data_IF_014528171958
#
_entry.id   IF_014528171958
#
_cell.length_a   1.000
_cell.length_b   1.000
_cell.length_c   1.000
_cell.angle_alpha   90.00
_cell.angle_beta   90.00
_cell.angle_gamma   90.00
#
_symmetry.space_group_name_H-M   'P 1'
#
loop_
_entity.id
_entity.type
_entity.pdbx_description
1 polymer ?
#
# COMPACT_ATOMS: atom_id res chain seq x y z
N UNK A 1 4.94 -5.26 -16.50
CA UNK A 1 4.46 -6.13 -17.83
C UNK A 1 4.49 -5.81 -19.07
N UNK A 2 4.82 -6.17 -20.16
CA UNK A 2 5.31 -6.01 -21.22
C UNK A 2 6.51 -6.14 -21.97
N UNK A 3 6.89 -6.26 -23.05
CA UNK A 3 8.43 -6.60 -23.46
C UNK A 3 9.57 -5.31 -22.75
N UNK A 4 9.48 -4.17 -22.13
CA UNK A 4 10.08 -3.11 -21.43
C UNK A 4 9.46 -2.68 -20.18
N UNK A 5 8.26 -3.17 -19.25
CA UNK A 5 7.68 -3.21 -18.43
C UNK A 5 6.91 -1.58 -18.69
N UNK A 6 6.23 -1.90 -19.66
CA UNK A 6 5.32 -0.65 -20.60
C UNK A 6 3.90 -0.60 -19.62
N UNK A 7 3.40 -1.87 -19.58
CA UNK A 7 2.35 -2.10 -18.64
C UNK A 7 2.39 -1.88 -17.61
N UNK A 8 1.38 -1.89 -16.54
CA UNK A 8 1.14 -1.67 -15.08
C UNK A 8 1.57 -3.25 -14.72
N UNK A 9 1.82 -3.00 -13.46
CA UNK A 9 2.59 -4.75 -12.71
C UNK A 9 0.93 -5.23 -12.50
N UNK A 10 0.04 -5.13 -12.07
CA UNK A 10 -1.22 -6.02 -12.32
C UNK A 10 -2.59 -5.25 -12.64
N UNK A 11 -3.61 -5.69 -12.26
CA UNK A 11 -5.22 -5.18 -12.71
C UNK A 11 -5.78 -4.51 -11.38
N UNK A 12 -4.71 -4.10 -10.08
CA UNK A 12 -6.10 -3.97 -8.77
C UNK A 12 -6.71 -2.77 -8.95
N UNK A 13 -7.84 -3.20 -8.47
CA UNK A 13 -8.74 -2.18 -8.26
C UNK A 13 -8.90 -1.05 -7.10
N UNK A 14 -8.47 0.16 -7.75
CA UNK A 14 -8.59 1.54 -6.67
C UNK A 14 -9.88 1.13 -6.03
N UNK A 15 -9.31 2.04 -4.49
CA UNK A 15 -10.70 1.60 -3.59
C UNK A 15 -11.21 2.98 -3.55
N UNK A 16 -10.94 4.05 -4.57
CA UNK A 16 -12.13 4.92 -5.28
C UNK A 16 -12.26 4.87 -6.64
N UNK A 17 -11.50 5.07 -7.54
CA UNK A 17 -11.91 5.18 -9.36
C UNK A 17 -10.81 5.40 -9.78
N UNK A 18 -10.50 4.53 -10.98
CA UNK A 18 -9.45 4.82 -11.98
C UNK A 18 -8.12 3.63 -11.61
N UNK A 19 -7.09 3.96 -12.22
CA UNK A 19 -5.89 3.42 -12.09
C UNK A 19 -5.10 2.93 -10.97
N UNK A 20 -4.39 2.39 -10.27
CA UNK A 20 -3.48 2.13 -9.20
C UNK A 20 -2.31 2.17 -9.45
N UNK A 21 -1.41 2.25 -10.38
CA UNK A 21 -0.41 2.49 -10.95
C UNK A 21 0.00 3.93 -11.68
N UNK A 22 0.68 4.21 -11.64
CA UNK A 22 0.92 5.65 -12.55
C UNK A 22 2.45 5.53 -12.38
N UNK A 23 2.71 5.46 -14.05
CA UNK A 23 3.89 5.63 -14.43
C UNK A 23 5.12 6.91 -14.46
N UNK A 24 6.32 6.76 -13.96
CA UNK A 24 7.36 7.86 -13.76
C UNK A 24 7.77 8.23 -14.99
N UNK A 25 8.10 9.26 -15.39
CA UNK A 25 8.82 9.92 -16.61
C UNK A 25 10.25 8.74 -16.79
N UNK A 26 11.01 8.01 -15.34
CA UNK A 26 12.18 6.76 -16.22
C UNK A 26 11.50 5.49 -16.28
N UNK A 27 10.20 5.73 -16.73
CA UNK A 27 9.63 4.28 -16.72
C UNK A 27 9.13 3.07 -15.96
N UNK A 28 9.68 3.05 -14.37
CA UNK A 28 9.26 3.05 -13.34
C UNK A 28 7.71 3.20 -12.95
N UNK A 29 7.37 2.41 -12.42
CA UNK A 29 5.91 2.17 -11.78
C UNK A 29 5.44 2.43 -9.77
N UNK A 30 4.66 3.51 -9.51
CA UNK A 30 4.26 3.53 -8.41
C UNK A 30 3.34 3.02 -8.09
N UNK A 31 2.61 2.69 -6.78
CA UNK A 31 1.41 2.06 -6.60
C UNK A 31 0.48 3.16 -5.69
N UNK A 32 -0.91 3.38 -5.85
CA UNK A 32 -1.57 4.61 -5.54
C UNK A 32 -2.95 3.12 -5.12
N UNK A 33 -3.37 3.12 -3.84
CA UNK A 33 -4.50 2.31 -3.93
C UNK A 33 -6.01 3.28 -3.46
N UNK A 34 -5.86 4.96 -3.90
CA UNK A 34 -7.19 5.59 -3.81
C UNK A 34 -6.73 7.26 -5.37
N UNK A 35 -6.07 7.55 -4.55
CA UNK A 35 -5.15 8.64 -6.04
C UNK A 35 -3.69 8.66 -6.20
N UNK A 36 -3.45 9.00 -7.42
CA UNK A 36 -2.35 9.48 -7.98
C UNK A 36 -1.21 10.41 -6.71
N UNK A 37 -2.06 11.44 -6.64
CA UNK A 37 -1.09 11.96 -4.76
C UNK A 37 -0.93 11.56 -3.96
N UNK A 38 -1.54 9.98 -3.81
CA UNK A 38 -1.37 9.64 -2.94
C UNK A 38 -0.67 8.24 -3.06
N UNK A 39 0.96 8.34 -3.28
CA UNK A 39 1.31 6.82 -3.64
C UNK A 39 1.33 6.24 -1.88
N UNK A 40 1.43 4.81 -2.16
CA UNK A 40 1.49 3.69 -1.21
C UNK A 40 2.90 3.40 -0.49
N UNK A 41 3.07 3.83 0.50
CA UNK A 41 4.55 3.20 1.32
C UNK A 41 4.67 1.59 1.40
N UNK A 42 5.70 1.38 1.42
CA UNK A 42 6.44 0.38 1.11
C UNK A 42 6.68 -0.42 2.26
N UNK A 43 5.53 -1.01 3.31
CA UNK A 43 5.67 -1.59 4.51
C UNK A 43 6.89 -2.57 4.64
N UNK A 44 6.98 -3.21 3.79
CA UNK A 44 8.28 -4.10 3.79
C UNK A 44 9.52 -3.42 4.18
N UNK A 45 9.71 -2.15 3.90
CA UNK A 45 10.99 -1.44 4.14
C UNK A 45 10.86 -1.21 5.89
N UNK A 46 11.57 -1.74 6.84
CA UNK A 46 11.87 -1.38 8.23
C UNK A 46 11.66 -0.05 8.04
N UNK A 47 12.24 0.87 7.82
CA UNK A 47 12.32 2.36 8.35
C UNK A 47 11.06 2.81 8.04
N UNK A 48 10.23 1.74 6.66
CA UNK A 48 8.95 2.89 6.87
C UNK A 48 8.25 2.28 8.10
N UNK A 49 8.39 1.16 8.98
CA UNK A 49 7.78 0.59 10.05
C UNK A 49 8.21 1.74 11.26
N UNK A 50 9.06 1.94 11.27
CA UNK A 50 10.11 2.65 12.40
C UNK A 50 9.52 4.63 12.24
N UNK A 51 9.93 4.81 10.96
CA UNK A 51 9.17 6.16 10.99
C UNK A 51 7.85 6.48 11.26
N UNK A 52 7.13 4.76 10.97
CA UNK A 52 5.73 5.46 11.34
C UNK A 52 5.67 5.39 13.10
N UNK A 53 6.58 4.68 13.62
CA UNK A 53 6.23 4.59 14.89
C UNK A 53 6.82 5.80 15.73
N UNK A 54 7.65 6.30 14.78
CA UNK A 54 8.42 7.59 15.59
C UNK A 54 7.10 8.79 15.24
N UNK A 55 6.40 8.66 14.49
CA UNK A 55 5.41 9.55 14.35
C UNK A 55 4.29 9.48 15.11
N UNK A 56 4.20 8.20 15.43
CA UNK A 56 2.95 7.54 16.66
C UNK A 56 3.09 8.13 17.96
N UNK A 57 4.58 8.29 18.22
CA UNK A 57 5.55 8.71 19.54
C UNK A 57 5.28 10.61 19.94
N UNK A 58 5.97 10.98 18.86
CA UNK A 58 5.47 12.36 18.22
C UNK A 58 4.29 12.63 18.62
N UNK A 59 3.20 11.99 18.62
CA UNK A 59 1.54 12.74 19.57
C UNK A 59 1.72 12.17 20.58
N UNK A 60 1.77 11.26 21.00
CA UNK A 60 2.13 10.76 22.63
C UNK A 60 2.68 11.40 23.60
N UNK A 61 3.97 11.64 22.84
CA UNK A 61 4.98 12.86 23.67
C UNK A 61 4.55 13.73 24.31
N UNK A 62 2.56 14.25 23.33
CA UNK A 62 2.19 15.71 23.33
C UNK A 62 1.05 15.39 24.10
N UNK A 63 0.38 14.30 24.75
CA UNK A 63 -0.65 14.17 25.16
C UNK A 63 -2.03 13.26 24.57
N UNK A 64 -1.62 12.98 23.58
CA UNK A 64 -3.01 12.59 22.68
C UNK A 64 -3.20 11.31 23.20
N UNK A 65 -4.35 10.45 23.87
CA UNK A 65 -4.80 9.68 24.58
C UNK A 65 -5.09 8.68 23.47
N UNK A 66 -5.14 8.55 22.20
CA UNK A 66 -4.94 7.69 21.27
C UNK A 66 -5.29 7.92 19.73
N UNK A 67 -5.28 6.86 19.36
CA UNK A 67 -5.46 7.44 17.55
C UNK A 67 -6.35 6.38 16.85
N UNK A 68 -6.86 6.49 15.85
CA UNK A 68 -7.60 5.73 14.88
C UNK A 68 -6.37 5.45 13.67
N UNK A 69 -5.97 4.42 13.29
CA UNK A 69 -5.33 4.34 11.95
C UNK A 69 -6.17 3.86 10.96
N UNK A 70 -6.67 5.06 9.62
CA UNK A 70 -7.09 4.65 8.81
C UNK A 70 -6.52 4.07 7.91
N UNK A 71 -7.13 3.17 7.12
CA UNK A 71 -6.82 2.16 5.67
C UNK A 71 -5.96 1.31 6.67
N UNK A 72 -5.91 0.68 7.54
CA UNK A 72 -5.04 -0.23 7.76
C UNK A 72 -5.20 -1.65 7.42
N UNK A 73 -6.42 -1.92 6.93
CA UNK A 73 -6.39 -2.88 6.19
C UNK A 73 -5.87 -3.12 4.91
N UNK A 74 -4.83 -2.04 4.39
CA UNK A 74 -4.23 -1.78 3.04
C UNK A 74 -2.96 -1.52 2.86
N UNK A 75 -2.03 -2.29 4.36
CA UNK A 75 -0.65 -2.22 4.32
C UNK A 75 0.02 -3.16 3.60
N UNK A 76 -0.55 -4.11 3.88
CA UNK A 76 0.52 -5.32 3.16
C UNK A 76 0.07 -5.78 1.87
N UNK A 77 0.86 -6.01 1.14
CA UNK A 77 0.87 -6.28 -0.54
C UNK A 77 1.64 -7.82 -0.85
N UNK A 78 0.47 -8.58 -1.80
CA UNK A 78 1.46 -9.54 -2.13
C UNK A 78 2.30 -10.00 -2.79
N UNK A 79 3.46 -9.89 -2.51
CA UNK A 79 5.33 -9.62 -3.33
C UNK A 79 4.65 -9.71 -4.77
N UNK A 80 4.10 -11.20 -4.99
CA UNK A 80 4.04 -11.96 -6.53
C UNK A 80 3.28 -10.90 -7.06
N UNK A 81 2.64 -10.04 -6.90
CA UNK A 81 1.62 -8.69 -7.43
C UNK A 81 0.80 -9.25 -8.42
N UNK A 82 0.11 -10.33 -7.92
CA UNK A 82 -1.34 -11.43 -9.13
C UNK A 82 -2.07 -10.01 -9.39
N UNK A 83 -3.05 -10.88 -10.62
CA UNK A 83 -4.48 -10.17 -10.95
C UNK A 83 -5.03 -10.41 -9.94
N UNK A 84 -5.98 -9.42 -10.12
CA UNK A 84 -7.42 -9.18 -8.89
C UNK A 84 -8.29 -10.09 -9.97
N UNK A 85 -9.03 -11.20 -9.14
CA UNK A 85 -10.17 -11.58 -9.26
C UNK A 85 -10.83 -11.94 -8.24
N UNK A 86 -12.60 -11.60 -8.49
CA UNK A 86 -13.27 -11.29 -7.49
C UNK A 86 -13.93 -12.24 -7.03
N UNK A 87 -13.56 -12.46 -5.65
CA UNK A 87 -14.67 -13.26 -5.13
C UNK A 87 -13.27 -14.44 -4.54
N UNK A 88 -11.74 -13.99 -5.11
CA UNK A 88 -11.28 -15.41 -4.88
C UNK A 88 -10.21 -14.59 -3.24
N UNK A 89 -10.03 -15.77 -2.66
CA UNK A 89 -9.26 -15.10 -1.21
C UNK A 89 -7.57 -15.81 -1.56
N UNK A 90 -7.00 -15.35 -0.32
CA UNK A 90 -6.83 -14.28 -0.33
C UNK A 90 -6.42 -13.50 -0.47
N UNK A 91 -7.38 -11.99 -0.34
CA UNK A 91 -6.99 -11.00 -1.78
C UNK A 91 -5.92 -10.50 -1.63
N UNK A 92 -5.21 -9.96 -2.76
CA UNK A 92 -4.03 -10.22 -2.95
C UNK A 92 -3.70 -8.37 -2.26
N UNK A 93 -4.08 -6.92 -1.80
CA UNK A 93 -3.96 -5.96 -0.99
C UNK A 93 -4.69 -5.58 -0.17
N UNK A 94 -5.92 -6.31 0.53
CA UNK A 94 -6.45 -5.94 1.34
C UNK A 94 -6.78 -6.91 2.24
N UNK A 95 -6.72 -6.66 3.54
CA UNK A 95 -6.67 -7.45 4.58
C UNK A 95 -5.45 -8.93 5.27
N UNK A 96 -4.89 -8.56 4.46
CA UNK A 96 -3.85 -9.44 4.33
C UNK A 96 -3.20 -10.09 5.78
N UNK A 97 -3.07 -11.43 6.14
CA UNK A 97 -2.09 -11.84 7.17
C UNK A 97 -0.98 -11.02 7.72
N UNK A 98 -0.63 -10.72 6.46
CA UNK A 98 0.93 -10.23 6.72
C UNK A 98 1.04 -8.43 7.79
N UNK A 99 -0.65 -8.18 7.46
CA UNK A 99 -0.65 -6.71 8.39
C UNK A 99 -0.52 -7.30 9.99
N UNK A 100 -0.75 -8.70 10.72
CA UNK A 100 -0.55 -8.56 11.93
C UNK A 100 0.85 -8.31 12.17
N UNK A 101 1.78 -8.32 11.63
CA UNK A 101 3.44 -8.02 11.30
C UNK A 101 3.71 -6.71 11.86
N UNK A 102 2.81 -5.73 11.21
CA UNK A 102 2.98 -3.99 11.68
C UNK A 102 2.24 -4.00 12.87
N UNK A 103 1.08 -4.30 13.13
CA UNK A 103 0.41 -3.88 14.39
C UNK A 103 0.20 -4.68 15.30
#
# INVERSE_FOLDING_TARGET
>A
RGEHGELPPNDWPSQFSGDTWTRVEDGEWYLHLFTPQQPDLNWDHPDVRKEHEDVLRFWFERGVAGVRIDSAALVAKDPALPDYVEGVDPNPYIDRDELHDIY
#
